data_IF_607552332661
#
_entry.id   IF_607552332661
#
_cell.length_a   1.000
_cell.length_b   1.000
_cell.length_c   1.000
_cell.angle_alpha   90.00
_cell.angle_beta   90.00
_cell.angle_gamma   90.00
#
_symmetry.space_group_name_H-M   'P 1'
#
loop_
_entity.id
_entity.type
_entity.pdbx_description
1 polymer ?
#
# COMPACT_ATOMS: atom_id res chain seq x y z
N UNK A 1 8.14 -3.71 17.24
CA UNK A 1 8.56 -1.74 16.77
C UNK A 1 7.37 -1.39 16.16
N UNK A 2 6.52 -0.77 16.60
CA UNK A 2 5.67 -0.03 16.25
C UNK A 2 5.51 1.28 14.87
N UNK A 3 4.93 0.74 13.65
CA UNK A 3 4.86 1.65 12.55
C UNK A 3 4.63 2.54 12.30
N UNK A 4 5.08 3.81 13.02
CA UNK A 4 4.62 5.05 13.21
C UNK A 4 4.00 6.11 11.86
N UNK A 5 2.82 6.28 11.85
CA UNK A 5 2.30 7.20 10.66
C UNK A 5 2.79 8.25 11.24
N UNK A 6 2.94 9.31 10.52
CA UNK A 6 3.10 11.04 10.74
C UNK A 6 1.64 11.31 9.55
N UNK A 7 1.37 12.65 9.95
CA UNK A 7 0.56 13.73 8.86
C UNK A 7 0.60 13.58 7.99
N UNK A 8 1.93 13.47 7.17
CA UNK A 8 2.30 13.24 5.73
C UNK A 8 1.54 11.89 5.50
N UNK A 9 2.24 11.00 5.79
CA UNK A 9 1.58 9.95 5.91
C UNK A 9 0.31 9.55 5.33
N UNK A 10 -0.56 10.12 6.47
CA UNK A 10 -1.77 10.04 6.22
C UNK A 10 -2.53 10.75 5.02
N UNK A 11 -2.13 11.96 5.00
CA UNK A 11 -2.25 12.83 3.79
C UNK A 11 -1.80 12.30 2.28
N UNK A 12 -0.95 11.46 2.22
CA UNK A 12 -0.14 10.67 1.14
C UNK A 12 -1.72 9.74 0.95
N UNK A 13 -2.03 8.89 1.88
CA UNK A 13 -2.57 7.64 1.69
C UNK A 13 -3.99 8.40 1.39
N UNK A 14 -4.80 9.56 1.95
CA UNK A 14 -5.61 10.15 1.88
C UNK A 14 -5.62 10.65 -0.19
N UNK A 15 -5.03 11.22 0.03
CA UNK A 15 -4.18 11.48 -1.54
C UNK A 15 -4.47 10.26 -2.82
N UNK A 16 -4.12 9.12 -2.27
CA UNK A 16 -4.13 7.80 -2.94
C UNK A 16 -5.74 7.71 -3.55
N UNK A 17 -6.49 7.30 -2.09
CA UNK A 17 -7.72 6.94 -1.72
C UNK A 17 -9.30 8.01 -2.70
N UNK A 18 -8.86 9.34 -2.44
CA UNK A 18 -9.08 10.47 -3.01
C UNK A 18 -8.95 10.14 -4.62
N UNK A 19 -7.83 9.80 -5.35
CA UNK A 19 -7.62 9.57 -6.40
C UNK A 19 -8.43 8.54 -7.42
N UNK A 20 -8.16 7.39 -6.69
CA UNK A 20 -8.75 6.40 -6.92
C UNK A 20 -10.85 6.46 -7.03
N UNK A 21 -10.95 6.87 -5.87
CA UNK A 21 -12.48 7.38 -5.74
C UNK A 21 -12.80 8.62 -7.07
N UNK A 22 -12.16 8.80 -7.52
CA UNK A 22 -12.30 9.82 -8.27
C UNK A 22 -12.27 9.03 -9.93
N UNK A 23 -11.45 8.44 -9.98
CA UNK A 23 -11.09 7.71 -11.24
C UNK A 23 -12.36 6.28 -11.10
N UNK A 24 -12.97 5.90 -10.61
CA UNK A 24 -13.77 4.88 -10.53
C UNK A 24 -15.39 5.52 -10.77
N UNK A 25 -15.59 6.83 -10.23
CA UNK A 25 -17.06 8.16 -10.29
C UNK A 25 -16.71 8.26 -11.53
N UNK A 26 -15.57 8.72 -12.70
CA UNK A 26 -15.00 9.07 -13.78
C UNK A 26 -16.08 7.61 -14.61
N UNK A 27 -15.08 7.00 -14.45
CA UNK A 27 -15.69 5.54 -15.11
C UNK A 27 -17.04 4.79 -15.33
N UNK A 28 -17.64 5.49 -13.48
CA UNK A 28 -18.96 5.26 -13.50
C UNK A 28 -19.69 5.92 -14.30
N UNK A 29 -19.70 6.93 -14.75
CA UNK A 29 -20.09 8.20 -15.27
C UNK A 29 -19.71 7.93 -17.07
N UNK A 30 -19.06 7.03 -17.50
CA UNK A 30 -18.89 6.92 -18.68
C UNK A 30 -17.80 8.12 -19.30
N UNK A 31 -17.23 8.79 -18.37
CA UNK A 31 -16.16 9.72 -19.12
C UNK A 31 -14.96 9.32 -19.90
N UNK A 32 -14.13 9.58 -20.85
CA UNK A 32 -13.14 8.98 -21.13
C UNK A 32 -12.14 8.52 -19.97
N UNK A 33 -11.44 7.07 -20.31
CA UNK A 33 -10.88 6.92 -19.59
C UNK A 33 -9.33 7.34 -19.11
N UNK A 34 -8.97 7.50 -17.59
CA UNK A 34 -8.03 8.17 -17.52
C UNK A 34 -6.54 8.13 -18.22
N UNK A 35 -5.73 9.56 -18.13
CA UNK A 35 -4.54 8.98 -19.44
C UNK A 35 -3.32 7.99 -18.37
N UNK A 36 -2.92 7.19 -19.71
CA UNK A 36 -1.78 6.69 -18.83
C UNK A 36 -0.69 7.01 -17.97
N UNK A 37 -0.49 8.41 -18.18
CA UNK A 37 0.44 8.97 -17.75
C UNK A 37 -0.07 9.04 -15.87
N UNK A 38 -1.22 9.42 -15.62
CA UNK A 38 -2.10 9.51 -14.29
C UNK A 38 -2.11 8.34 -13.73
N UNK A 39 -2.19 7.19 -14.50
CA UNK A 39 -2.60 5.66 -14.03
C UNK A 39 -0.79 5.17 -13.62
N UNK A 40 -0.08 5.51 -14.12
CA UNK A 40 1.69 5.23 -14.04
C UNK A 40 2.38 6.37 -13.04
N UNK A 41 1.63 7.15 -12.48
CA UNK A 41 2.11 8.24 -11.61
C UNK A 41 1.48 7.68 -10.23
N UNK A 42 0.13 7.21 -10.34
CA UNK A 42 -0.70 6.45 -9.57
C UNK A 42 0.49 4.87 -8.48
N UNK A 43 0.86 4.44 -9.69
CA UNK A 43 0.95 3.16 -9.50
C UNK A 43 2.57 2.97 -9.25
N UNK A 44 3.30 4.27 -9.35
CA UNK A 44 4.62 4.67 -9.33
C UNK A 44 4.90 4.92 -7.42
N UNK A 45 3.98 5.82 -7.14
CA UNK A 45 3.43 6.40 -5.83
C UNK A 45 3.38 5.63 -4.78
N UNK A 46 2.32 4.39 -5.77
CA UNK A 46 1.87 3.56 -4.57
C UNK A 46 1.56 2.55 -5.56
N UNK A 47 3.03 1.37 -5.42
CA UNK A 47 3.11 0.01 -5.92
C UNK A 47 1.66 -0.83 -5.75
N UNK A 48 1.31 -1.38 -6.61
CA UNK A 48 -0.42 -2.40 -6.11
C UNK A 48 -1.43 -1.81 -6.17
N UNK A 49 -1.33 -0.38 -6.60
CA UNK A 49 -2.69 0.54 -6.45
C UNK A 49 -3.52 0.77 -7.64
N UNK A 50 -3.09 0.10 -8.53
CA UNK A 50 -4.18 0.10 -9.89
C UNK A 50 -4.73 -1.42 -9.54
N UNK A 51 -3.81 -2.68 -9.22
CA UNK A 51 -4.73 -3.78 -8.53
C UNK A 51 -5.86 -3.79 -7.71
N UNK A 52 -5.76 -2.61 -6.96
CA UNK A 52 -6.43 -2.02 -5.75
C UNK A 52 -7.82 -1.37 -6.59
N UNK A 53 -7.75 -0.79 -6.89
CA UNK A 53 -8.08 0.20 -8.06
C UNK A 53 -9.24 -0.77 -9.04
N UNK A 54 -8.92 -2.08 -9.56
CA UNK A 54 -9.45 -2.53 -10.20
C UNK A 54 -10.68 -3.50 -9.56
N UNK A 55 -9.73 -4.10 -7.99
CA UNK A 55 -10.74 -4.81 -7.18
C UNK A 55 -11.34 -4.54 -5.93
N UNK A 56 -11.04 -4.02 -5.87
CA UNK A 56 -11.67 -3.01 -4.05
C UNK A 56 -13.02 -2.20 -4.80
N UNK A 57 -14.23 -2.29 -3.70
CA UNK A 57 -15.15 -2.14 -4.21
C UNK A 57 -15.52 -0.34 -4.09
N UNK A 58 -16.22 0.53 -4.52
CA UNK A 58 -16.20 1.78 -4.79
C UNK A 58 -16.28 2.61 -3.20
N UNK A 59 -17.45 1.68 -2.61
CA UNK A 59 -18.40 1.50 -1.15
C UNK A 59 -16.61 2.07 -0.14
N UNK A 60 -16.08 1.16 -0.06
CA UNK A 60 -14.62 0.71 0.40
C UNK A 60 -13.73 1.71 0.31
N UNK A 61 -13.43 1.72 -1.05
CA UNK A 61 -12.32 3.01 -1.26
C UNK A 61 -13.44 4.32 -0.65
N UNK A 62 -14.30 5.12 -0.32
CA UNK A 62 -14.80 5.84 -0.13
C UNK A 62 -15.00 6.15 1.39
N UNK A 63 -15.15 4.93 2.10
CA UNK A 63 -15.05 4.75 3.77
C UNK A 63 -13.52 4.97 3.68
N UNK A 64 -12.35 4.46 3.30
CA UNK A 64 -11.12 4.81 3.28
C UNK A 64 -10.77 6.00 3.32
N UNK A 65 -11.08 6.70 2.14
CA UNK A 65 -11.48 8.36 2.49
C UNK A 65 -11.60 9.29 3.56
N UNK A 66 -12.74 8.87 4.01
CA UNK A 66 -13.72 9.25 5.16
C UNK A 66 -12.74 8.90 6.31
N UNK A 67 -12.41 7.69 6.67
CA UNK A 67 -12.01 7.14 7.96
C UNK A 67 -10.23 8.24 7.83
N UNK A 68 -9.24 7.93 6.41
CA UNK A 68 -8.08 8.59 6.65
C UNK A 68 -8.12 10.31 6.77
N UNK A 69 -9.28 10.87 6.51
CA UNK A 69 -9.66 12.27 6.82
C UNK A 69 -9.85 12.58 8.57
N UNK A 70 -10.94 11.46 8.84
CA UNK A 70 -10.92 11.46 10.58
C UNK A 70 -9.70 11.37 10.67
N UNK A 71 -8.53 10.44 10.66
CA UNK A 71 -7.67 9.79 11.55
C UNK A 71 -6.76 11.53 11.30
N UNK A 72 -6.51 12.11 10.41
CA UNK A 72 -5.80 13.23 10.20
C UNK A 72 -6.61 14.64 11.16
N UNK A 73 -7.85 14.43 11.34
CA UNK A 73 -8.47 15.07 12.42
C UNK A 73 -7.78 14.92 13.60
N UNK A 74 -8.15 13.65 14.00
CA UNK A 74 -8.45 13.33 15.11
C UNK A 74 -6.74 12.68 15.79
N UNK A 75 -6.01 12.32 14.77
CA UNK A 75 -4.88 11.91 15.07
C UNK A 75 -4.78 10.42 15.63
N UNK A 76 -6.20 10.08 15.26
CA UNK A 76 -6.15 8.07 15.77
C UNK A 76 -5.96 7.62 14.59
N UNK A 77 -5.09 6.66 14.48
CA UNK A 77 -4.73 6.09 13.34
C UNK A 77 -4.88 4.24 13.30
N UNK A 78 -5.82 3.43 12.43
CA UNK A 78 -6.53 2.78 12.50
C UNK A 78 -5.20 1.74 12.11
N UNK A 79 -5.47 0.26 12.60
CA UNK A 79 -4.38 -0.70 12.33
C UNK A 79 -4.21 -0.94 10.96
N UNK A 80 -5.38 -0.84 9.70
CA UNK A 80 -5.31 -0.66 8.75
C UNK A 80 -4.14 0.18 7.96
N UNK A 81 -4.04 1.29 8.25
CA UNK A 81 -3.68 2.67 7.78
C UNK A 81 -1.91 2.24 7.92
N UNK A 82 -1.44 1.41 9.06
CA UNK A 82 -0.40 1.45 8.97
C UNK A 82 0.18 0.08 8.33
N UNK A 83 -0.64 -0.76 7.80
CA UNK A 83 -0.78 -1.77 7.06
C UNK A 83 -0.71 -1.07 5.50
N UNK A 84 -1.02 -0.49 5.17
CA UNK A 84 -1.41 0.22 3.80
C UNK A 84 -0.30 0.98 3.17
N UNK A 85 0.29 1.72 4.70
CA UNK A 85 1.50 2.04 4.55
C UNK A 85 2.62 1.31 4.21
N UNK A 86 2.67 0.23 5.04
CA UNK A 86 3.81 -0.45 5.25
C UNK A 86 4.04 -1.77 4.18
N UNK A 87 2.95 -1.59 3.47
CA UNK A 87 2.65 -2.55 1.93
C UNK A 87 3.15 -1.77 0.79
N UNK A 88 2.68 -0.78 1.04
CA UNK A 88 3.21 0.38 -0.32
C UNK A 88 5.10 0.27 -0.33
N UNK A 89 5.13 0.92 1.17
CA UNK A 89 6.78 1.00 1.18
C UNK A 89 7.76 -0.19 1.14
N UNK A 90 7.03 -1.00 1.54
CA UNK A 90 7.46 -2.66 1.43
C UNK A 90 7.91 -3.10 0.20
N UNK A 91 6.74 -2.72 -0.58
CA UNK A 91 6.13 -3.31 -1.96
C UNK A 91 7.56 -2.04 -2.80
N UNK A 92 8.05 -0.73 -2.50
CA UNK A 92 9.28 0.03 -2.81
C UNK A 92 10.41 -0.70 -2.53
N UNK A 93 10.66 -0.73 -1.18
CA UNK A 93 12.45 -1.36 -0.85
C UNK A 93 11.97 -2.69 -1.60
N UNK A 94 11.06 -3.90 -1.70
CA UNK A 94 11.39 -4.81 -2.02
C UNK A 94 11.52 -4.64 -3.72
N UNK A 95 11.21 -4.09 -4.32
CA UNK A 95 11.37 -3.75 -5.35
C UNK A 95 12.73 -3.32 -5.66
N UNK A 96 13.09 -2.47 -5.21
CA UNK A 96 14.10 -1.95 -5.49
C UNK A 96 15.81 -2.88 -4.73
N UNK A 97 15.03 -4.10 -4.08
CA UNK A 97 16.51 -5.09 -3.76
C UNK A 97 17.19 -5.79 -4.69
N UNK A 98 17.12 -5.29 -5.50
CA UNK A 98 17.65 -6.01 -6.92
C UNK A 98 18.72 -4.59 -7.03
N UNK A 99 18.63 -3.64 -6.80
CA UNK A 99 19.50 -2.88 -7.13
C UNK A 99 20.68 -2.58 -5.87
N UNK A 100 22.25 -2.63 -6.67
CA UNK A 100 23.43 -2.45 -5.40
C UNK A 100 23.11 -1.56 -4.60
N UNK A 101 22.27 -1.20 -3.36
CA UNK A 101 22.16 -0.39 -2.86
C UNK A 101 22.16 -0.45 -1.09
N UNK A 102 23.41 -0.31 -0.42
CA UNK A 102 23.74 -0.97 0.81
C UNK A 102 22.62 -0.45 1.34
N UNK A 103 22.88 -1.94 2.78
CA UNK A 103 21.34 -1.94 3.69
C UNK A 103 21.27 -0.69 4.34
N UNK A 104 22.58 -0.13 4.57
CA UNK A 104 22.89 0.97 5.37
C UNK A 104 21.97 2.10 5.06
N UNK A 105 22.29 2.23 3.72
CA UNK A 105 21.74 3.32 3.09
C UNK A 105 20.01 3.22 2.88
N UNK A 106 19.38 2.12 2.69
CA UNK A 106 18.32 1.79 2.73
C UNK A 106 17.49 1.98 4.18
N UNK A 107 17.88 1.64 5.10
CA UNK A 107 17.54 1.68 6.72
C UNK A 107 17.67 2.79 6.97
N UNK A 108 18.69 4.00 6.51
CA UNK A 108 18.36 5.66 6.82
C UNK A 108 17.57 6.47 5.85
N UNK A 109 16.79 5.82 4.83
CA UNK A 109 16.08 6.41 4.17
C UNK A 109 14.70 5.60 4.48
N UNK A 110 13.96 4.39 4.84
CA UNK A 110 13.24 3.69 5.41
C UNK A 110 12.76 3.85 6.54
N UNK A 111 11.03 4.21 6.87
CA UNK A 111 10.98 4.36 7.60
C UNK A 111 10.18 2.71 8.63
N UNK A 112 10.86 2.00 8.03
CA UNK A 112 10.47 0.51 7.91
C UNK A 112 11.70 -0.13 8.42
N UNK A 113 11.61 -0.87 9.38
CA UNK A 113 12.53 -1.99 10.17
C UNK A 113 13.10 -3.06 8.79
N UNK A 114 13.63 -2.44 7.52
CA UNK A 114 14.44 -2.94 6.74
C UNK A 114 15.38 -3.97 7.12
N UNK A 115 15.84 -5.33 7.52
CA UNK A 115 16.67 -5.65 7.83
C UNK A 115 17.20 -7.14 6.73
N UNK A 116 17.85 -7.56 6.57
CA UNK A 116 18.85 -8.43 5.85
C UNK A 116 17.98 -9.29 5.65
N UNK A 117 17.43 -9.86 6.34
CA UNK A 117 16.46 -11.22 5.98
C UNK A 117 15.49 -10.61 5.13
N UNK A 118 14.94 -9.63 5.22
CA UNK A 118 14.14 -9.16 4.14
C UNK A 118 14.31 -8.80 3.15
N UNK A 119 15.26 -8.40 2.84
CA UNK A 119 16.33 -7.77 1.56
C UNK A 119 16.78 -9.31 0.67
N UNK A 120 17.20 -10.12 1.60
CA UNK A 120 17.57 -11.77 1.04
C UNK A 120 16.17 -11.87 0.20
N UNK A 121 15.40 -12.30 0.97
CA UNK A 121 13.66 -12.98 0.79
C UNK A 121 13.31 -12.12 -0.64
N UNK A 122 13.25 -10.50 -0.33
CA UNK A 122 12.72 -9.84 -1.33
C UNK A 122 13.70 -10.39 -2.76
N UNK A 123 14.88 -9.95 -2.98
CA UNK A 123 15.99 -10.33 -3.79
C UNK A 123 15.33 -11.87 -4.57
N UNK A 124 15.25 -13.23 -3.35
CA UNK A 124 14.89 -14.15 -3.82
C UNK A 124 13.87 -15.00 -4.67
N UNK A 125 12.53 -13.58 -3.94
CA UNK A 125 11.21 -13.90 -4.81
C UNK A 125 11.02 -15.20 -4.76
N UNK A 126 10.18 -15.52 -3.73
CA UNK A 126 9.67 -16.90 -3.57
C UNK A 126 8.55 -16.91 -4.49
N UNK A 127 8.49 -18.44 -5.34
CA UNK A 127 7.72 -18.38 -6.53
C UNK A 127 7.66 -16.94 -7.44
N UNK A 128 8.82 -16.55 -7.99
CA UNK A 128 8.81 -15.28 -8.81
C UNK A 128 7.74 -14.01 -8.13
N UNK A 129 7.14 -13.79 -6.80
CA UNK A 129 6.49 -12.81 -6.26
C UNK A 129 7.08 -12.42 -4.99
N UNK A 130 6.54 -10.91 -4.93
CA UNK A 130 7.52 -9.95 -4.08
C UNK A 130 6.27 -10.05 -2.93
N UNK A 131 4.67 -9.96 -3.20
CA UNK A 131 3.75 -9.87 -2.17
C UNK A 131 3.96 -10.47 -1.04
N UNK A 132 4.15 -11.61 -1.00
CA UNK A 132 4.25 -13.13 0.02
C UNK A 132 5.27 -12.06 1.39
N UNK A 133 6.35 -12.08 0.86
CA UNK A 133 7.38 -11.54 1.14
C UNK A 133 7.44 -10.04 2.40
N UNK A 134 6.83 -9.17 1.40
CA UNK A 134 6.20 -8.03 2.28
C UNK A 134 5.25 -8.24 3.16
N UNK A 135 3.79 -8.67 3.03
CA UNK A 135 2.96 -9.22 3.96
C UNK A 135 3.29 -9.82 5.25
N UNK A 136 4.73 -11.03 5.07
CA UNK A 136 4.91 -11.19 6.10
C UNK A 136 6.24 -10.39 7.15
N UNK A 137 6.63 -9.28 6.00
CA UNK A 137 7.56 -8.89 6.81
C UNK A 137 6.59 -7.57 7.73
N UNK A 138 4.92 -7.39 7.13
CA UNK A 138 4.29 -6.41 7.90
C UNK A 138 3.65 -7.03 8.96
N UNK A 139 3.53 -8.57 9.36
CA UNK A 139 3.11 -8.92 10.34
C UNK A 139 4.48 -9.21 11.36
N UNK A 140 5.18 -9.19 10.90
CA UNK A 140 6.35 -9.24 11.74
C UNK A 140 6.76 -8.11 12.43
N UNK A 141 6.46 -6.59 11.56
CA UNK A 141 6.48 -5.54 11.69
C UNK A 141 5.96 -5.02 13.08
N UNK A 142 4.56 -5.50 13.10
CA UNK A 142 3.72 -4.71 13.53
C UNK A 142 3.12 -5.68 14.93
N UNK A 143 3.38 -6.60 14.43
CA UNK A 143 2.71 -8.06 15.22
C UNK A 143 1.60 -8.53 15.16
N UNK A 144 0.73 -7.97 14.66
CA UNK A 144 -0.70 -8.28 13.88
C UNK A 144 -0.61 -9.72 13.18
N UNK A 145 -2.03 -10.19 13.04
CA UNK A 145 -2.59 -11.42 12.71
C UNK A 145 -2.20 -11.26 11.43
N UNK A 146 -1.25 -12.39 10.52
CA UNK A 146 -1.21 -12.22 8.95
C UNK A 146 -2.62 -12.35 7.99
N UNK A 147 -3.26 -13.16 8.74
CA UNK A 147 -4.95 -13.34 7.79
C UNK A 147 -5.84 -11.46 7.85
N UNK A 148 -5.80 -11.19 8.92
CA UNK A 148 -6.20 -9.77 9.06
C UNK A 148 -5.63 -9.14 8.30
N UNK A 149 -4.39 -9.02 8.44
CA UNK A 149 -3.46 -7.79 7.16
C UNK A 149 -3.67 -8.21 5.99
N UNK A 150 -4.13 -9.28 5.26
CA UNK A 150 -4.13 -10.20 4.10
C UNK A 150 -5.79 -10.08 3.78
N UNK A 151 -6.63 -9.71 4.82
CA UNK A 151 -7.98 -9.24 4.56
C UNK A 151 -8.15 -7.89 4.64
N UNK A 152 -7.50 -7.07 5.15
CA UNK A 152 -7.31 -5.89 4.92
C UNK A 152 -6.31 -4.72 3.40
N UNK A 153 -5.50 -6.11 3.02
CA UNK A 153 -4.61 -5.24 2.14
C UNK A 153 -5.10 -5.76 0.54
N UNK A 154 -5.62 -6.71 0.88
CA UNK A 154 -5.95 -7.91 -0.51
C UNK A 154 -7.12 -8.12 -0.94
N UNK A 155 -8.59 -7.32 -0.83
CA UNK A 155 -9.65 -7.71 -0.17
C UNK A 155 -10.10 -8.13 -1.42
N UNK A 156 -11.38 -9.16 -0.94
CA UNK A 156 -11.30 -9.95 -2.14
C UNK A 156 -12.27 -9.63 -3.48
N UNK A 157 -11.70 -9.68 -4.57
CA UNK A 157 -11.87 -9.77 -6.08
C UNK A 157 -13.59 -9.42 -6.36
N UNK A 158 -14.51 -8.78 -6.84
CA UNK A 158 -15.78 -8.72 -7.28
C UNK A 158 -15.93 -10.34 -7.83
N UNK A 159 -16.53 -11.09 -8.42
CA UNK A 159 -17.39 -12.03 -8.57
C UNK A 159 -18.00 -11.06 -9.46
N UNK A 160 -17.67 -11.09 -10.90
CA UNK A 160 -17.84 -10.78 -12.31
C UNK A 160 -19.27 -11.46 -11.88
N UNK A 161 -20.82 -10.65 -11.68
CA UNK A 161 -21.66 -11.15 -12.09
C UNK A 161 -22.00 -10.25 -13.41
#
# INVERSE_FOLDING_TARGET
MSIVLLDEDLARLEHKYVTMARLRRDHARGKPEAPLTELRALARAFPGSLSELDTMETEEIEARVIALAEARASLVVLPWMRWVFAYHAGLREALEARKDVALTTRRARSRLPIDEAFVEAARARPNGRVVPVVLAAIARWTGDDPAAIEHALLPRRRKRS
#
